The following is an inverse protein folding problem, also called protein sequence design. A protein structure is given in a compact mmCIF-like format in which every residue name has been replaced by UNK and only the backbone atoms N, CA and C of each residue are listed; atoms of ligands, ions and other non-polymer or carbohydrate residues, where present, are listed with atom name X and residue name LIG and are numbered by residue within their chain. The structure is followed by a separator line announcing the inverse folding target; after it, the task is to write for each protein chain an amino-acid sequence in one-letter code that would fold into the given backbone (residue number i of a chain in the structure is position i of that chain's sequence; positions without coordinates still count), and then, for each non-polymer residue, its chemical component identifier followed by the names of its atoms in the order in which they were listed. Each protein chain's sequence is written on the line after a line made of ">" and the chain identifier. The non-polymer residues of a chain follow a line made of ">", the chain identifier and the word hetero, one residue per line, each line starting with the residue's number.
data_IF_952910131946
#
_entry.id   IF_952910131946
#
_cell.length_a   1.000
_cell.length_b   1.000
_cell.length_c   1.000
_cell.angle_alpha   90.00
_cell.angle_beta   90.00
_cell.angle_gamma   90.00
#
_symmetry.space_group_name_H-M   'P 1'
#
loop_
_entity.id
_entity.type
_entity.pdbx_description
1 polymer ?
#
# COMPACT_ATOMS: atom_id res chain seq x y z
N UNK A 1 1.88 -33.55 -10.40
CA UNK A 1 3.05 -32.97 -10.38
C UNK A 1 2.93 -31.86 -9.84
N UNK A 2 2.21 -31.66 -8.27
CA UNK A 2 1.94 -30.44 -7.87
C UNK A 2 3.03 -29.90 -6.87
N UNK A 3 3.65 -28.29 -7.91
CA UNK A 3 4.43 -27.16 -7.86
C UNK A 3 4.63 -27.24 -6.44
N UNK A 4 5.84 -27.18 -5.39
CA UNK A 4 5.57 -26.91 -4.26
C UNK A 4 6.19 -25.55 -4.05
N UNK A 5 6.24 -25.11 -5.10
CA UNK A 5 6.40 -23.54 -5.44
C UNK A 5 5.40 -22.48 -5.32
N UNK A 6 4.40 -23.07 -5.22
CA UNK A 6 3.35 -22.06 -4.88
C UNK A 6 2.80 -22.79 -3.48
N UNK A 7 4.15 -22.33 -2.57
CA UNK A 7 3.05 -22.75 -0.87
C UNK A 7 3.95 -21.90 -0.37
N UNK A 8 4.64 -20.64 -1.53
CA UNK A 8 5.09 -19.26 -0.82
C UNK A 8 3.47 -19.05 0.43
N UNK A 9 3.43 -19.86 1.44
CA UNK A 9 3.11 -19.15 2.83
C UNK A 9 2.68 -17.84 3.00
N UNK A 10 1.13 -18.31 2.84
CA UNK A 10 0.33 -17.30 3.40
C UNK A 10 0.86 -16.26 4.35
N UNK A 11 1.99 -16.16 4.33
CA UNK A 11 2.62 -15.60 5.42
C UNK A 11 1.89 -14.16 5.98
N UNK A 12 1.34 -14.37 7.39
CA UNK A 12 0.15 -13.30 8.11
C UNK A 12 0.60 -11.98 7.67
N UNK A 13 -0.20 -11.43 6.65
CA UNK A 13 -0.15 -10.17 6.40
C UNK A 13 -1.46 -9.58 6.88
N UNK A 14 -0.80 -8.30 7.48
CA UNK A 14 -1.92 -7.05 7.94
C UNK A 14 -2.22 -5.95 7.27
N UNK A 15 -3.78 -5.98 6.43
CA UNK A 15 -3.86 -5.07 6.02
C UNK A 15 -4.37 -3.79 7.09
N UNK A 16 -3.42 -2.75 6.64
CA UNK A 16 -3.99 -2.01 7.96
C UNK A 16 -4.76 -0.68 6.64
N UNK A 17 -6.25 -0.46 6.72
CA UNK A 17 -6.79 0.47 5.81
C UNK A 17 -6.53 1.63 6.19
N UNK A 18 -6.62 2.93 6.04
CA UNK A 18 -6.45 3.71 5.77
C UNK A 18 -5.74 4.39 7.05
N UNK A 19 -4.69 3.67 7.14
CA UNK A 19 -3.95 4.04 8.37
C UNK A 19 -2.70 4.68 7.79
N UNK A 20 -2.79 5.16 6.85
CA UNK A 20 -1.18 5.80 6.28
C UNK A 20 -2.02 7.20 6.20
N UNK A 21 -1.54 8.81 6.80
CA UNK A 21 -1.87 10.07 6.47
C UNK A 21 -0.54 10.00 5.41
N UNK A 22 -0.77 11.15 4.32
CA UNK A 22 0.27 11.70 2.98
C UNK A 22 -0.29 12.87 2.70
N UNK A 23 0.80 13.73 2.03
CA UNK A 23 0.26 14.71 1.51
C UNK A 23 0.80 14.53 0.13
N UNK A 24 -0.17 14.42 -1.21
CA UNK A 24 -0.56 14.38 -2.35
C UNK A 24 -0.87 15.09 -3.13
N UNK A 25 -0.04 15.63 -4.02
CA UNK A 25 -0.17 17.22 -4.50
C UNK A 25 -0.81 18.27 -3.90
N UNK A 26 -0.72 18.45 -2.67
CA UNK A 26 -1.23 19.07 -1.89
C UNK A 26 -2.09 18.84 -0.92
N UNK A 27 -2.75 18.13 -1.41
CA UNK A 27 -4.01 17.71 -0.75
C UNK A 27 -3.60 16.31 0.79
N UNK A 28 -4.28 16.40 2.05
CA UNK A 28 -4.03 15.01 3.01
C UNK A 28 -4.65 14.18 2.30
N UNK A 29 -4.29 12.96 2.20
CA UNK A 29 -4.76 11.24 1.76
C UNK A 29 -4.57 10.61 2.74
N UNK A 30 -5.34 9.70 3.02
CA UNK A 30 -5.34 8.56 4.08
C UNK A 30 -5.30 7.38 2.70
N UNK A 31 -4.25 6.42 3.00
CA UNK A 31 -3.67 5.59 2.06
C UNK A 31 -3.47 4.22 3.09
N UNK A 32 -3.57 2.93 2.62
CA UNK A 32 -3.99 1.54 3.43
C UNK A 32 -2.12 1.30 3.41
N UNK A 33 -1.92 0.54 3.98
CA UNK A 33 -0.74 -0.34 4.43
C UNK A 33 -1.09 -1.52 4.83
N UNK A 34 0.04 -2.50 4.07
CA UNK A 34 0.25 -3.49 3.99
C UNK A 34 1.69 -4.47 5.12
N UNK A 35 1.48 -4.97 6.30
CA UNK A 35 2.13 -5.35 6.83
C UNK A 35 2.67 -7.04 6.11
N UNK A 36 4.03 -7.03 5.95
CA UNK A 36 4.42 -8.14 5.05
C UNK A 36 5.68 -8.91 5.72
N UNK A 37 5.29 -9.47 6.50
CA UNK A 37 7.31 -10.30 7.09
C UNK A 37 7.76 -9.09 7.67
N UNK A 38 7.37 -8.45 8.39
CA UNK A 38 7.62 -6.68 9.39
C UNK A 38 7.72 -5.92 8.14
N UNK A 39 7.89 -5.73 7.15
CA UNK A 39 7.79 -4.68 6.20
C UNK A 39 6.28 -4.05 6.39
N UNK A 40 6.47 -3.06 6.20
CA UNK A 40 5.42 -1.90 5.97
C UNK A 40 5.40 -0.97 4.90
N UNK A 41 4.32 -1.55 3.91
CA UNK A 41 4.31 -1.85 2.45
C UNK A 41 2.85 -0.49 2.53
N UNK A 42 3.10 0.97 1.85
CA UNK A 42 2.25 1.85 1.79
C UNK A 42 1.63 1.52 0.31
N UNK A 43 0.43 1.07 0.13
CA UNK A 43 -0.26 1.09 -1.13
C UNK A 43 -0.50 2.47 -1.94
N UNK A 44 0.09 2.48 -2.73
CA UNK A 44 -0.28 3.88 -3.68
C UNK A 44 -1.34 3.64 -4.71
N UNK A 45 -1.49 2.57 -5.51
CA UNK A 45 -2.78 2.02 -6.55
C UNK A 45 -3.44 0.67 -5.87
N UNK A 46 -4.04 0.94 -6.12
CA UNK A 46 -4.85 -0.38 -6.14
C UNK A 46 -5.40 -0.84 -7.34
N UNK A 47 -5.42 -2.20 -8.13
CA UNK A 47 -6.06 -2.83 -8.70
C UNK A 47 -7.37 -3.58 -8.68
N UNK A 48 -8.01 -3.11 -9.15
CA UNK A 48 -9.53 -3.88 -8.56
C UNK A 48 -9.98 -4.59 -9.99
N UNK A 49 -10.09 -5.80 -9.53
CA UNK A 49 -11.29 -6.41 -10.74
C UNK A 49 -13.13 -7.03 -10.01
N UNK A 50 -13.43 -5.86 -10.49
CA UNK A 50 -15.04 -5.88 -10.03
C UNK A 50 -15.39 -7.25 -10.54
N UNK A 51 -15.44 -7.81 -11.12
CA UNK A 51 -16.05 -9.12 -11.81
C UNK A 51 -15.91 -9.85 -10.93
N UNK A 52 -14.19 -10.20 -10.45
CA UNK A 52 -14.47 -11.16 -9.24
C UNK A 52 -14.69 -10.77 -8.04
N UNK A 53 -14.55 -9.09 -7.63
CA UNK A 53 -14.76 -8.79 -6.29
C UNK A 53 -13.81 -9.00 -5.43
N UNK A 54 -12.77 -8.56 -5.93
CA UNK A 54 -10.98 -8.48 -5.61
C UNK A 54 -10.74 -7.57 -5.83
N UNK A 55 -9.33 -7.18 -5.58
CA UNK A 55 -8.00 -5.99 -5.91
C UNK A 55 -7.17 -7.16 -5.34
N UNK A 56 -6.09 -5.95 -6.12
CA UNK A 56 -4.66 -6.49 -5.34
C UNK A 56 -3.55 -5.15 -5.97
N UNK A 57 -2.63 -4.56 -4.89
CA UNK A 57 -2.04 -3.91 -4.49
C UNK A 57 -1.47 -3.69 -6.38
N UNK A 58 -1.28 -2.84 -6.98
CA UNK A 58 -0.48 -1.91 -8.08
C UNK A 58 1.29 -1.60 -7.83
N UNK A 59 0.60 -0.38 -6.91
CA UNK A 59 1.95 0.13 -6.42
C UNK A 59 2.45 -0.23 -5.39
N UNK A 60 3.42 0.13 -4.75
CA UNK A 60 3.53 0.03 -3.26
C UNK A 60 5.10 0.34 -2.61
N UNK A 61 4.95 1.48 -1.85
CA UNK A 61 5.64 1.94 -1.00
C UNK A 61 6.12 1.50 0.26
N UNK A 62 7.66 1.36 0.21
CA UNK A 62 7.98 0.77 1.62
C UNK A 62 8.29 2.00 2.78
N UNK A 63 7.63 2.23 3.57
CA UNK A 63 7.45 2.64 4.45
C UNK A 63 9.22 3.18 5.04
N UNK A 64 9.83 2.29 5.19
CA UNK A 64 11.24 2.41 5.21
C UNK A 64 12.13 2.94 4.17
N UNK A 65 11.30 3.69 3.18
CA UNK A 65 11.80 3.95 1.74
C UNK A 65 11.94 5.46 1.64
N UNK A 66 10.74 6.03 3.15
CA UNK A 66 10.32 7.30 2.92
C UNK A 66 10.85 7.77 4.32
N UNK A 67 10.68 9.00 4.76
CA UNK A 67 10.70 10.04 6.06
C UNK A 67 9.42 9.95 6.31
N UNK A 68 8.88 9.28 7.06
CA UNK A 68 8.02 8.92 8.20
C UNK A 68 8.17 9.35 9.46
N UNK A 69 6.54 9.97 10.26
CA UNK A 69 6.38 9.43 11.82
C UNK A 69 5.67 8.99 11.86
N UNK A 70 6.32 7.71 12.89
CA UNK A 70 5.13 6.88 13.61
C UNK A 70 4.19 7.77 14.41
N UNK A 71 2.77 7.73 13.91
CA UNK A 71 1.61 8.86 15.05
C UNK A 71 1.58 7.65 16.46
N UNK A 72 1.19 6.57 16.63
CA UNK A 72 0.65 6.00 17.62
C UNK A 72 1.42 4.92 17.32
N UNK A 73 1.23 3.90 18.60
CA UNK A 73 1.22 2.95 19.32
C UNK A 73 0.23 1.93 19.61
N UNK A 74 -0.95 2.44 19.31
CA UNK A 74 -2.17 1.95 19.81
C UNK A 74 -2.90 1.45 18.55
N UNK A 75 -3.58 0.16 18.47
CA UNK A 75 -4.13 -0.44 17.73
C UNK A 75 -5.73 0.44 17.14
N UNK A 76 -5.75 0.86 18.10
CA UNK A 76 -7.48 1.50 17.22
C UNK A 76 -7.23 2.90 16.95
N UNK A 77 -5.69 3.29 16.79
CA UNK A 77 -5.54 4.55 16.21
C UNK A 77 -5.95 4.61 14.55
N UNK A 78 -6.89 5.88 14.47
CA UNK A 78 -7.13 6.34 12.63
C UNK A 78 -5.90 5.84 12.12
N UNK A 79 -5.31 6.87 12.25
CA UNK A 79 -3.50 6.21 11.62
C UNK A 79 -2.46 6.32 12.47
N UNK A 80 -1.89 4.84 12.15
CA UNK A 80 -0.76 4.89 12.42
C UNK A 80 0.75 5.41 12.01
N UNK A 81 0.61 5.97 10.99
CA UNK A 81 1.73 6.66 10.32
C UNK A 81 1.57 7.63 9.42
N UNK A 82 1.98 9.03 9.76
CA UNK A 82 2.19 9.66 8.82
C UNK A 82 3.70 10.08 7.94
N UNK A 83 3.37 10.37 6.46
CA UNK A 83 4.40 10.58 5.48
C UNK A 83 4.69 12.43 6.19
N UNK A 84 6.11 11.79 5.78
CA UNK A 84 6.38 13.47 6.32
C UNK A 84 6.77 14.23 4.76
N UNK A 85 7.17 13.49 3.82
CA UNK A 85 7.32 14.12 2.33
C UNK A 85 6.04 14.60 1.44
N UNK A 86 5.53 15.16 0.90
CA UNK A 86 4.73 15.15 0.16
C UNK A 86 5.33 14.56 -1.27
N UNK A 87 4.20 13.69 -1.41
CA UNK A 87 4.03 12.51 -2.58
C UNK A 87 3.88 12.88 -3.41
N UNK A 88 4.09 13.29 -4.73
CA UNK A 88 3.85 14.03 -6.56
C UNK A 88 2.50 12.92 -6.92
N UNK A 89 1.14 13.66 -7.12
CA UNK A 89 0.21 13.11 -7.78
C UNK A 89 0.54 12.11 -8.94
N UNK A 90 1.61 12.30 -9.68
CA UNK A 90 1.97 11.36 -10.28
C UNK A 90 2.06 9.71 -10.26
N UNK A 91 2.69 9.66 -8.77
CA UNK A 91 2.70 8.02 -8.69
C UNK A 91 1.33 7.60 -8.32
N UNK A 92 0.51 8.52 -8.20
CA UNK A 92 -0.84 7.78 -7.97
C UNK A 92 -1.68 7.62 -9.60
N UNK A 93 -1.84 8.27 -10.27
CA UNK A 93 -2.58 8.65 -11.38
C UNK A 93 -2.01 7.81 -12.59
N UNK A 94 -1.03 7.18 -12.67
CA UNK A 94 -0.18 6.35 -13.42
C UNK A 94 0.73 7.51 -14.57
N UNK A 95 0.77 8.78 -14.40
CA UNK A 95 1.45 9.33 -15.43
C UNK A 95 3.49 9.08 -14.90
N UNK A 96 3.43 8.88 -13.60
CA UNK A 96 5.02 8.46 -13.78
C UNK A 96 5.57 7.53 -14.02
N UNK A 97 6.74 8.26 -14.70
CA UNK A 97 7.48 6.97 -15.49
C UNK A 97 8.18 6.16 -14.44
N UNK A 98 8.71 4.95 -14.44
CA UNK A 98 9.17 3.82 -14.38
C UNK A 98 10.29 4.08 -13.10
N UNK A 99 11.41 4.83 -14.07
CA UNK A 99 12.57 6.33 -13.01
C UNK A 99 12.32 6.73 -12.42
N UNK A 100 11.06 7.53 -12.40
CA UNK A 100 10.43 8.45 -11.10
C UNK A 100 9.99 7.85 -10.00
N UNK A 101 9.36 7.07 -10.01
CA UNK A 101 8.78 5.91 -9.19
C UNK A 101 9.87 5.32 -8.48
N UNK A 102 10.80 4.85 -9.03
CA UNK A 102 12.10 4.47 -8.49
C UNK A 102 13.08 5.35 -7.58
N UNK A 103 12.88 6.40 -7.76
CA UNK A 103 13.41 7.88 -6.85
C UNK A 103 12.75 7.93 -5.69
N UNK A 104 11.82 7.58 -5.83
CA UNK A 104 10.83 7.76 -4.40
C UNK A 104 10.97 5.77 -3.25
N UNK A 105 11.50 4.87 -4.46
CA UNK A 105 11.68 3.60 -4.07
C UNK A 105 10.29 2.83 -4.01
N UNK A 106 9.47 3.51 -4.93
CA UNK A 106 8.47 2.73 -5.31
C UNK A 106 8.38 1.92 -6.07
N UNK A 107 7.63 0.46 -5.76
CA UNK A 107 7.50 -0.87 -6.30
C UNK A 107 6.78 -1.44 -6.50
N UNK A 108 6.69 -2.47 -7.86
CA UNK A 108 5.21 -3.20 -8.02
C UNK A 108 4.77 -3.84 -6.79
N UNK A 109 3.41 -3.71 -6.70
CA UNK A 109 2.88 -4.45 -5.21
C UNK A 109 3.10 -6.34 -5.33
N UNK A 110 3.13 -6.75 -3.92
CA UNK A 110 2.56 -7.86 -3.68
C UNK A 110 1.68 -8.78 -4.83
N UNK A 111 1.85 -10.13 -4.79
CA UNK A 111 1.30 -10.99 -5.85
C UNK A 111 0.02 -11.71 -4.54
N UNK A 112 -0.23 -10.28 -3.71
CA UNK A 112 -1.30 -10.35 -3.01
C UNK A 112 -2.85 -10.27 -3.80
N UNK A 113 -4.13 -11.10 -3.41
CA UNK A 113 -5.03 -11.01 -3.79
C UNK A 113 -6.50 -10.52 -2.51
N UNK A 114 -6.81 -9.44 -2.79
CA UNK A 114 -7.65 -8.95 -1.79
C UNK A 114 -9.09 -9.34 -1.84
N UNK A 115 -10.36 -9.27 -0.68
CA UNK A 115 -11.53 -8.94 -1.41
C UNK A 115 -11.56 -7.55 -1.46
N UNK A 116 -12.56 -7.37 -2.61
CA UNK A 116 -12.74 -5.63 -2.62
C UNK A 116 -14.00 -5.40 -1.57
N UNK A 117 -13.07 -5.22 -0.97
CA UNK A 117 -14.33 -4.78 0.35
C UNK A 117 -15.32 -4.03 -0.05
N UNK A 118 -16.54 -4.71 0.04
CA UNK A 118 -17.70 -4.02 -0.23
C UNK A 118 -17.50 -2.10 0.29
N UNK A 119 -17.50 -1.13 -0.24
CA UNK A 119 -17.94 0.17 -0.20
C UNK A 119 -19.62 -0.10 0.92
N UNK A 120 -19.32 0.12 2.04
CA UNK A 120 -20.70 0.23 2.77
C UNK A 120 -20.89 1.23 2.75
N UNK A 121 -22.18 1.09 1.67
CA UNK A 121 -22.94 2.56 1.17
C UNK A 121 -23.51 3.15 2.58
#
# INVERSE_FOLDING_TARGET
>A
MADPQNELKLSTFKLHEQAVRASVGGKQLALDALELGGEILVVLTWLGNSEKGLRKPEYVLPLSAIMHQKLSNDSDAKYKWAIGSPLPQSLFDGSASRQFRRQFGVRSGPALTLPLNPTRH
#
